data_IF_039690574844
#
_entry.id   IF_039690574844
#
_cell.length_a   1.000
_cell.length_b   1.000
_cell.length_c   1.000
_cell.angle_alpha   90.00
_cell.angle_beta   90.00
_cell.angle_gamma   90.00
#
_symmetry.space_group_name_H-M   'P 1'
#
loop_
_entity.id
_entity.type
_entity.pdbx_description
1 polymer ?
#
# COMPACT_ATOMS: atom_id res chain seq x y z
N UNK A 1 35.54 40.85 34.29
CA UNK A 1 35.48 40.17 33.00
C UNK A 1 34.91 38.63 32.35
N UNK A 2 33.39 39.01 32.10
CA UNK A 2 32.49 37.75 32.34
C UNK A 2 31.17 38.18 31.97
N UNK A 3 30.88 39.25 31.31
CA UNK A 3 29.27 39.53 31.18
C UNK A 3 29.24 39.18 29.21
N UNK A 4 29.85 39.70 28.86
CA UNK A 4 29.96 39.54 27.02
C UNK A 4 29.45 38.64 26.37
N UNK A 5 29.21 37.19 27.11
CA UNK A 5 29.05 35.69 26.33
C UNK A 5 28.09 35.33 26.01
N UNK A 6 26.63 35.95 26.64
CA UNK A 6 25.53 35.77 26.11
C UNK A 6 24.57 36.23 25.45
N UNK A 7 25.33 37.71 24.95
CA UNK A 7 24.84 38.75 24.09
C UNK A 7 24.90 37.70 23.19
N UNK A 8 25.51 37.43 22.84
CA UNK A 8 26.28 36.60 20.96
C UNK A 8 25.52 35.72 20.95
N UNK A 9 25.01 34.97 21.79
CA UNK A 9 24.72 33.22 21.43
C UNK A 9 23.06 33.92 21.13
N UNK A 10 22.45 34.87 21.86
CA UNK A 10 20.72 35.29 21.65
C UNK A 10 20.69 35.64 20.11
N UNK A 11 21.88 36.73 19.69
CA UNK A 11 21.51 36.93 18.37
C UNK A 11 22.09 35.85 17.18
N UNK A 12 22.72 34.56 17.85
CA UNK A 12 22.74 33.76 16.79
C UNK A 12 21.37 32.69 16.48
N UNK A 13 20.64 32.40 17.43
CA UNK A 13 19.81 31.79 18.08
C UNK A 13 18.47 32.30 17.05
N UNK A 14 18.33 33.67 17.36
CA UNK A 14 17.95 34.56 16.27
C UNK A 14 17.66 34.17 14.71
N UNK A 15 19.16 34.39 14.27
CA UNK A 15 19.53 33.94 12.77
C UNK A 15 19.22 32.81 12.71
N UNK A 16 19.03 32.10 13.60
CA UNK A 16 18.93 30.33 13.09
C UNK A 16 17.37 30.18 12.94
N UNK A 17 16.59 30.67 13.71
CA UNK A 17 15.43 30.86 13.25
C UNK A 17 14.59 31.62 11.94
N UNK A 18 15.54 32.60 11.52
CA UNK A 18 15.10 33.81 10.83
C UNK A 18 15.68 32.89 9.68
N UNK A 19 16.37 32.08 9.43
CA UNK A 19 16.82 31.19 8.10
C UNK A 19 15.82 30.21 7.76
N UNK A 20 15.27 29.97 9.13
CA UNK A 20 13.87 28.97 8.91
C UNK A 20 12.11 29.60 7.91
N UNK A 21 12.89 30.52 7.56
CA UNK A 21 11.77 31.37 6.98
C UNK A 21 11.76 31.75 5.42
N UNK A 22 12.10 30.93 5.20
CA UNK A 22 12.49 31.28 3.56
C UNK A 22 12.71 30.02 2.36
N UNK A 23 12.14 28.81 3.07
CA UNK A 23 11.84 28.05 2.21
C UNK A 23 10.41 28.18 1.83
N UNK A 24 10.62 28.79 0.21
CA UNK A 24 9.11 29.06 -0.51
C UNK A 24 8.87 27.73 -0.58
N UNK A 25 7.47 27.84 -0.10
CA UNK A 25 6.37 26.99 0.13
C UNK A 25 6.34 26.07 -1.41
N UNK A 26 5.97 24.90 -2.14
CA UNK A 26 6.11 24.79 -3.17
C UNK A 26 4.63 25.02 -3.38
N UNK A 27 3.94 25.26 -3.88
CA UNK A 27 2.90 25.66 -3.61
C UNK A 27 1.46 24.67 -5.21
N UNK A 28 2.18 23.82 -5.22
CA UNK A 28 1.83 22.41 -6.36
C UNK A 28 0.84 21.50 -5.20
N UNK A 29 -0.68 22.24 -4.92
CA UNK A 29 -1.70 21.21 -4.74
C UNK A 29 -1.61 19.62 -5.39
N UNK A 30 -1.19 19.60 -6.14
CA UNK A 30 -1.27 18.15 -7.05
C UNK A 30 -0.02 17.47 -6.55
N UNK A 31 1.12 17.62 -5.86
CA UNK A 31 2.29 17.06 -5.76
C UNK A 31 2.05 15.67 -5.14
N UNK A 32 2.54 14.73 -6.09
CA UNK A 32 2.87 13.26 -5.92
C UNK A 32 4.01 12.80 -5.08
N UNK A 33 3.43 11.57 -4.55
CA UNK A 33 4.28 10.99 -3.43
C UNK A 33 5.53 10.76 -4.70
N UNK A 34 6.49 10.58 -4.21
CA UNK A 34 8.21 10.51 -5.02
C UNK A 34 8.30 9.33 -4.38
N UNK A 35 9.16 8.35 -4.93
CA UNK A 35 9.85 6.96 -4.20
C UNK A 35 10.59 6.49 -5.59
N UNK A 36 11.45 6.08 -4.81
CA UNK A 36 12.51 4.93 -5.96
C UNK A 36 12.44 3.67 -6.00
N UNK A 37 12.58 3.21 -7.30
CA UNK A 37 12.96 2.18 -8.02
C UNK A 37 14.19 1.50 -7.52
N UNK A 38 14.40 0.23 -6.84
CA UNK A 38 15.29 -0.32 -6.43
C UNK A 38 15.99 -1.47 -6.91
N UNK A 39 16.31 -1.92 -7.54
CA UNK A 39 16.41 -3.29 -8.42
C UNK A 39 17.67 -4.35 -7.25
N UNK A 40 16.82 -5.42 -7.34
CA UNK A 40 17.00 -6.34 -6.41
C UNK A 40 17.57 -7.49 -7.53
N UNK A 41 18.90 -8.22 -7.24
CA UNK A 41 19.41 -9.36 -7.73
C UNK A 41 19.32 -10.42 -6.96
N UNK A 42 19.40 -10.44 -5.45
CA UNK A 42 19.24 -11.78 -4.56
C UNK A 42 18.44 -11.08 -3.06
N UNK A 43 18.61 -12.50 -2.30
CA UNK A 43 17.86 -11.83 -0.72
C UNK A 43 18.69 -11.11 -0.59
N UNK A 44 20.13 -11.40 -0.27
CA UNK A 44 20.58 -9.98 0.46
C UNK A 44 20.64 -8.40 0.21
N UNK A 45 20.02 -8.72 -0.96
CA UNK A 45 20.00 -7.06 -1.15
C UNK A 45 18.58 -6.09 -0.50
N UNK A 46 18.07 -6.88 0.12
CA UNK A 46 16.76 -6.54 0.90
C UNK A 46 17.45 -5.68 1.89
N UNK A 47 18.26 -6.50 2.60
CA UNK A 47 19.07 -6.43 3.83
C UNK A 47 20.12 -4.81 4.03
N UNK A 48 20.27 -4.66 3.09
CA UNK A 48 21.25 -3.71 2.77
C UNK A 48 20.71 -2.29 3.15
N UNK A 49 21.20 -1.84 3.92
CA UNK A 49 21.04 -0.74 5.00
C UNK A 49 21.46 0.89 3.48
N UNK A 50 19.94 1.28 3.70
CA UNK A 50 19.65 2.47 3.03
C UNK A 50 19.97 3.53 3.81
N UNK A 51 20.47 4.48 3.39
CA UNK A 51 20.38 5.40 4.57
C UNK A 51 19.72 6.84 3.69
N UNK A 52 18.46 6.92 3.55
CA UNK A 52 17.89 7.81 2.96
C UNK A 52 16.41 7.89 3.90
N UNK A 53 15.98 9.12 4.05
CA UNK A 53 14.92 9.29 4.34
C UNK A 53 13.34 9.39 3.76
N UNK A 54 13.54 8.48 2.48
CA UNK A 54 12.70 8.52 1.41
C UNK A 54 12.49 7.74 1.29
N UNK A 55 11.22 6.98 0.54
CA UNK A 55 10.20 6.27 0.27
C UNK A 55 10.83 5.25 -0.91
N UNK A 56 10.54 3.83 -1.34
CA UNK A 56 11.37 2.92 -1.94
C UNK A 56 10.13 1.98 -2.23
N UNK A 57 10.45 1.42 -3.51
CA UNK A 57 10.17 -0.18 -3.88
C UNK A 57 11.02 -0.88 -4.34
N UNK A 58 10.66 -2.06 -4.28
CA UNK A 58 11.73 -2.80 -4.70
C UNK A 58 10.95 -3.57 -6.16
N UNK A 59 11.93 -3.52 -7.21
CA UNK A 59 11.84 -3.74 -8.43
C UNK A 59 12.58 -5.44 -8.60
N UNK A 60 11.84 -6.56 -8.99
CA UNK A 60 11.94 -7.82 -8.34
C UNK A 60 11.65 -8.87 -9.73
N UNK A 61 12.91 -9.04 -10.53
CA UNK A 61 12.57 -9.84 -12.32
C UNK A 61 12.85 -11.74 -11.57
N UNK A 62 13.64 -11.45 -10.59
CA UNK A 62 14.08 -12.89 -10.50
C UNK A 62 14.26 -13.92 -8.99
N UNK A 63 14.09 -13.41 -8.18
CA UNK A 63 14.40 -13.66 -6.56
C UNK A 63 13.03 -14.56 -6.66
N UNK A 64 13.51 -15.96 -5.84
CA UNK A 64 13.22 -17.01 -5.61
C UNK A 64 13.34 -17.61 -4.17
N UNK A 65 12.42 -17.29 -3.42
CA UNK A 65 12.49 -17.36 -2.30
C UNK A 65 12.21 -19.00 -1.73
N UNK A 66 12.02 -19.48 -2.41
CA UNK A 66 11.72 -20.98 -1.99
C UNK A 66 13.04 -21.76 -1.91
N UNK A 67 13.81 -21.46 -1.75
CA UNK A 67 15.58 -22.27 -1.39
C UNK A 67 15.77 -21.76 0.07
N UNK A 68 14.86 -20.63 0.49
CA UNK A 68 14.96 -20.13 2.25
C UNK A 68 14.96 -21.59 2.95
N UNK A 69 15.69 -21.26 4.29
CA UNK A 69 14.61 -21.72 5.21
C UNK A 69 13.53 -21.10 5.51
N UNK A 70 12.40 -21.73 6.25
CA UNK A 70 10.70 -21.25 6.44
C UNK A 70 11.01 -19.54 7.01
N UNK A 71 11.92 -19.53 8.09
CA UNK A 71 11.98 -18.29 8.88
C UNK A 71 12.88 -17.04 8.35
N UNK A 72 13.92 -16.96 7.36
CA UNK A 72 14.30 -16.40 6.61
C UNK A 72 13.08 -16.57 5.13
N UNK A 73 12.59 -17.08 4.94
CA UNK A 73 11.81 -16.79 3.64
C UNK A 73 10.60 -15.75 4.48
N UNK A 74 10.12 -16.30 5.43
CA UNK A 74 9.03 -15.27 6.04
C UNK A 74 9.85 -13.86 6.08
N UNK A 75 10.46 -13.61 6.61
CA UNK A 75 11.30 -12.03 7.12
C UNK A 75 11.52 -11.63 5.48
N UNK A 76 11.66 -12.35 4.76
CA UNK A 76 12.45 -11.53 3.25
C UNK A 76 11.04 -11.28 2.51
N UNK A 77 10.06 -12.23 2.93
CA UNK A 77 8.74 -11.60 2.19
C UNK A 77 8.29 -10.28 3.16
N UNK A 78 8.58 -10.27 4.33
CA UNK A 78 7.94 -9.03 5.25
C UNK A 78 8.73 -8.22 4.89
N UNK A 79 10.16 -7.98 4.71
CA UNK A 79 11.05 -6.77 4.18
C UNK A 79 10.29 -6.30 2.06
N UNK A 80 10.38 -7.29 1.42
CA UNK A 80 9.95 -7.02 0.14
C UNK A 80 8.58 -7.06 -0.26
N UNK A 81 7.33 -7.13 0.77
CA UNK A 81 6.30 -6.27 1.28
C UNK A 81 5.91 -4.54 1.83
N UNK A 82 6.79 -4.49 2.73
CA UNK A 82 6.88 -3.33 3.08
C UNK A 82 7.16 -2.13 2.96
N UNK A 83 8.12 -1.82 2.29
CA UNK A 83 8.56 -0.25 1.19
C UNK A 83 7.18 -0.26 0.20
N UNK A 84 6.70 -1.38 -0.69
CA UNK A 84 5.77 -1.37 -1.12
C UNK A 84 4.09 -0.85 -0.72
N UNK A 85 4.04 -1.28 0.91
CA UNK A 85 2.94 -1.06 1.40
C UNK A 85 3.33 0.44 1.62
N UNK A 86 4.33 0.90 2.54
CA UNK A 86 4.36 2.18 2.63
C UNK A 86 4.32 3.13 1.97
N UNK A 87 4.54 2.89 0.38
CA UNK A 87 4.47 3.61 -0.43
C UNK A 87 3.05 3.81 -1.24
N UNK A 88 2.05 2.56 -0.92
CA UNK A 88 0.67 2.69 -1.39
C UNK A 88 0.00 3.66 -0.23
N UNK A 89 0.23 3.29 1.03
CA UNK A 89 -0.18 4.48 2.13
C UNK A 89 0.07 5.68 2.04
N UNK A 90 1.37 5.81 2.09
CA UNK A 90 1.41 7.66 1.24
C UNK A 90 1.00 8.23 0.24
N UNK A 91 0.56 7.33 -0.78
CA UNK A 91 -0.20 7.71 -2.06
C UNK A 91 -1.51 7.77 -1.65
N UNK A 92 -1.88 7.20 -0.66
CA UNK A 92 -3.46 7.36 -0.25
C UNK A 92 -3.72 8.75 0.51
N UNK A 93 -2.68 8.52 1.79
CA UNK A 93 -2.60 9.85 2.51
C UNK A 93 -2.50 11.20 1.76
N UNK A 94 -1.87 10.93 0.82
CA UNK A 94 -1.41 12.42 0.34
C UNK A 94 -2.99 12.48 -0.69
N UNK A 95 -3.08 11.51 -1.14
CA UNK A 95 -4.89 11.68 -2.04
C UNK A 95 -5.42 12.58 -1.59
N UNK A 96 -5.79 11.30 0.04
CA UNK A 96 -6.76 12.30 0.60
C UNK A 96 -6.62 13.59 1.00
N UNK A 97 -5.44 14.42 1.50
CA UNK A 97 -4.84 15.72 1.78
C UNK A 97 -5.62 16.65 0.60
N UNK A 98 -5.20 16.43 -0.44
CA UNK A 98 -5.16 17.19 -1.63
C UNK A 98 -6.64 17.05 -1.66
N UNK A 99 -7.39 16.01 -2.42
CA UNK A 99 -9.04 15.76 -2.40
C UNK A 99 -9.55 17.01 -1.19
N UNK A 100 -9.11 16.93 -0.10
CA UNK A 100 -10.03 17.77 1.43
C UNK A 100 -9.55 19.39 1.11
N UNK A 101 -8.40 19.27 0.66
CA UNK A 101 -8.21 21.05 -0.43
C UNK A 101 -8.81 21.23 -1.31
N UNK A 102 -9.52 20.40 -2.21
CA UNK A 102 -9.78 20.74 -3.76
C UNK A 102 -11.58 21.02 -2.91
N UNK A 103 -12.03 19.91 -2.31
CA UNK A 103 -13.36 19.77 -1.70
C UNK A 103 -13.56 20.94 -1.44
N UNK A 104 -13.08 22.35 -0.63
CA UNK A 104 -13.03 23.15 0.06
C UNK A 104 -12.69 24.71 -1.01
N UNK A 105 -12.66 24.20 -2.26
CA UNK A 105 -12.39 25.59 -3.05
C UNK A 105 -13.48 25.75 -3.65
N UNK A 106 -13.87 27.37 -3.50
CA UNK A 106 -14.98 27.70 -4.92
C UNK A 106 -15.42 27.19 -6.36
N UNK A 107 -13.42 27.51 -7.07
CA UNK A 107 -13.73 27.02 -8.43
C UNK A 107 -11.94 26.17 -8.08
N UNK A 108 -12.04 25.45 -9.01
CA UNK A 108 -11.15 24.17 -9.63
C UNK A 108 -10.25 24.85 -10.80
N UNK A 109 -9.21 24.56 -11.03
CA UNK A 109 -8.56 24.75 -12.12
C UNK A 109 -8.68 23.10 -13.27
N UNK A 110 -8.58 22.95 -14.43
CA UNK A 110 -8.63 22.27 -15.19
C UNK A 110 -8.30 20.95 -14.85
N UNK A 111 -6.61 20.82 -14.29
CA UNK A 111 -5.61 19.98 -13.61
C UNK A 111 -6.84 19.39 -12.43
N UNK A 112 -6.61 20.36 -11.82
CA UNK A 112 -7.45 20.10 -10.51
C UNK A 112 -8.55 19.17 -10.38
N UNK A 113 -9.18 19.51 -11.76
CA UNK A 113 -10.58 18.73 -12.32
C UNK A 113 -10.54 17.54 -12.38
N UNK A 114 -9.54 17.67 -13.58
CA UNK A 114 -9.00 16.54 -14.08
C UNK A 114 -8.31 14.92 -12.91
N UNK A 115 -7.76 16.00 -11.94
CA UNK A 115 -7.41 14.94 -11.05
C UNK A 115 -8.44 14.54 -10.33
N UNK A 116 -9.62 15.23 -9.55
CA UNK A 116 -10.62 14.58 -9.29
C UNK A 116 -11.21 13.77 -9.54
N UNK A 117 -11.51 13.74 -11.06
CA UNK A 117 -12.23 12.74 -11.80
C UNK A 117 -11.54 11.78 -12.16
N UNK A 118 -10.26 11.59 -11.91
CA UNK A 118 -9.24 10.30 -12.19
C UNK A 118 -9.79 9.46 -10.43
N UNK A 119 -9.23 10.44 -9.66
CA UNK A 119 -9.61 10.02 -8.19
C UNK A 119 -10.84 9.26 -8.12
N UNK A 120 -12.09 9.74 -7.92
CA UNK A 120 -13.58 9.62 -8.55
C UNK A 120 -13.71 8.41 -9.03
N UNK A 121 -12.97 8.24 -10.60
CA UNK A 121 -13.10 7.08 -11.18
C UNK A 121 -12.17 5.78 -10.83
N UNK A 122 -11.43 6.05 -10.11
CA UNK A 122 -10.27 5.30 -9.46
C UNK A 122 -11.01 4.42 -8.34
N UNK A 123 -11.72 4.84 -7.71
CA UNK A 123 -12.33 4.51 -6.35
C UNK A 123 -13.87 4.09 -6.88
N UNK A 124 -14.52 4.15 -7.87
CA UNK A 124 -15.53 4.26 -8.72
C UNK A 124 -16.85 4.45 -7.66
N UNK A 125 -16.60 5.95 -7.31
CA UNK A 125 -17.37 6.95 -6.90
C UNK A 125 -17.82 7.94 -8.19
N UNK A 126 -19.65 8.28 -7.86
CA UNK A 126 -20.15 9.33 -8.82
C UNK A 126 -19.52 10.76 -8.16
N UNK A 127 -18.67 11.43 -9.44
CA UNK A 127 -18.32 12.86 -9.29
C UNK A 127 -19.36 13.53 -8.62
N UNK A 128 -18.25 14.43 -7.25
CA UNK A 128 -18.81 14.98 -6.42
C UNK A 128 -19.43 14.43 -5.09
N UNK A 129 -19.61 13.40 -5.25
CA UNK A 129 -19.77 11.98 -3.74
C UNK A 129 -18.99 12.30 -2.92
N UNK A 130 -18.25 13.27 -2.37
CA UNK A 130 -17.21 13.51 -1.96
C UNK A 130 -17.36 13.09 -0.35
N UNK A 131 -18.44 12.40 0.38
CA UNK A 131 -18.84 12.17 1.69
C UNK A 131 -18.29 10.29 1.31
N UNK A 132 -19.12 9.61 0.16
CA UNK A 132 -18.72 8.44 -0.30
C UNK A 132 -17.15 8.33 -0.98
N UNK A 133 -16.42 8.93 -1.32
CA UNK A 133 -15.02 9.11 -1.77
C UNK A 133 -14.13 8.76 -0.77
N UNK A 134 -14.41 9.80 0.43
CA UNK A 134 -13.42 9.72 1.48
C UNK A 134 -13.95 8.62 2.17
N UNK A 135 -15.13 7.98 2.64
CA UNK A 135 -15.30 6.63 2.89
C UNK A 135 -14.69 5.42 2.59
N UNK A 136 -14.52 5.60 1.26
CA UNK A 136 -13.58 4.63 0.38
C UNK A 136 -11.91 4.67 0.48
N UNK A 137 -11.42 5.97 0.47
CA UNK A 137 -10.08 6.34 0.60
C UNK A 137 -9.92 5.73 2.02
N UNK A 138 -9.76 4.71 1.73
CA UNK A 138 -8.97 3.98 3.32
C UNK A 138 -7.64 3.81 3.37
N UNK A 139 -6.97 3.52 4.51
CA UNK A 139 -5.52 3.23 4.57
C UNK A 139 -5.49 1.38 5.30
N UNK A 140 -5.38 0.37 4.51
CA UNK A 140 -5.73 -1.08 4.38
C UNK A 140 -4.78 -1.32 5.59
N UNK A 141 -4.84 -1.86 6.79
CA UNK A 141 -3.49 -2.47 7.54
C UNK A 141 -2.42 -3.17 7.31
N UNK A 142 -1.76 -2.85 7.65
CA UNK A 142 -0.04 -3.31 7.24
C UNK A 142 -0.14 -4.91 7.28
N UNK A 143 -0.28 -5.41 8.70
CA UNK A 143 -0.90 -6.62 9.49
C UNK A 143 -2.03 -7.30 8.52
N UNK A 144 -2.95 -7.07 7.85
CA UNK A 144 -3.86 -7.96 6.96
C UNK A 144 -3.35 -7.88 5.91
N UNK A 145 -2.76 -7.08 5.17
CA UNK A 145 -2.03 -7.05 3.76
C UNK A 145 -0.96 -8.23 4.08
N UNK A 146 -0.05 -7.78 4.70
CA UNK A 146 1.13 -8.73 5.03
C UNK A 146 0.50 -10.31 5.76
N UNK A 147 -0.35 -10.49 6.40
CA UNK A 147 -1.40 -11.53 6.23
C UNK A 147 -1.78 -12.80 5.11
N UNK A 148 -2.68 -11.49 4.44
CA UNK A 148 -3.21 -11.62 3.21
C UNK A 148 -2.25 -12.51 1.98
N UNK A 149 -1.30 -11.47 1.96
CA UNK A 149 -0.20 -12.07 1.10
C UNK A 149 0.41 -13.10 1.30
N UNK A 150 0.70 -13.47 2.79
CA UNK A 150 1.92 -15.04 3.44
C UNK A 150 0.48 -15.81 2.78
N UNK A 151 -0.42 -15.65 3.12
CA UNK A 151 -1.80 -17.41 2.57
C UNK A 151 -1.72 -17.13 1.01
N UNK A 152 -2.07 -16.25 0.26
CA UNK A 152 -2.23 -16.26 -1.11
C UNK A 152 -1.10 -16.35 -1.53
N UNK A 153 -0.07 -16.23 -1.39
CA UNK A 153 1.00 -16.15 -1.86
C UNK A 153 1.83 -17.45 -1.99
N UNK A 154 1.58 -18.14 -0.65
CA UNK A 154 2.70 -19.10 0.10
C UNK A 154 3.98 -18.53 0.68
N UNK A 155 3.71 -17.78 1.04
CA UNK A 155 5.29 -17.04 1.40
C UNK A 155 5.89 -16.45 0.52
N UNK A 156 5.17 -15.92 -0.48
CA UNK A 156 6.11 -15.52 -2.09
C UNK A 156 6.94 -16.68 -2.67
N UNK A 157 6.26 -17.87 -2.76
CA UNK A 157 6.99 -19.20 -3.14
C UNK A 157 6.13 -19.66 -4.15
N UNK A 158 4.69 -19.13 -4.46
CA UNK A 158 3.64 -19.01 -5.54
C UNK A 158 4.17 -19.22 -6.69
N UNK A 159 3.69 -19.50 -8.12
CA UNK A 159 4.19 -19.30 -9.28
C UNK A 159 3.64 -17.93 -9.56
N UNK A 160 2.57 -17.51 -9.67
CA UNK A 160 1.97 -16.18 -9.85
C UNK A 160 3.21 -14.82 -9.14
N UNK A 161 3.13 -14.98 -7.82
CA UNK A 161 4.21 -14.17 -7.01
C UNK A 161 5.50 -13.70 -8.08
N UNK A 162 6.11 -15.03 -8.29
CA UNK A 162 7.34 -15.08 -8.78
C UNK A 162 7.29 -14.38 -10.10
N UNK A 163 6.46 -15.23 -11.11
CA UNK A 163 6.05 -14.51 -12.54
C UNK A 163 5.75 -13.40 -12.77
N UNK A 164 4.92 -12.97 -11.96
CA UNK A 164 3.61 -12.00 -12.44
C UNK A 164 3.73 -11.33 -10.91
N UNK A 165 4.38 -10.95 -10.20
CA UNK A 165 4.13 -9.96 -8.92
C UNK A 165 3.24 -10.17 -8.17
N UNK A 166 2.06 -11.32 -8.49
CA UNK A 166 0.83 -11.30 -7.92
C UNK A 166 0.75 -12.46 -6.39
N UNK A 167 0.75 -11.09 -5.98
CA UNK A 167 0.79 -12.01 -4.21
C UNK A 167 -0.51 -12.33 -4.01
N UNK A 168 -1.94 -11.93 -4.50
CA UNK A 168 -3.13 -12.03 -3.49
C UNK A 168 -4.00 -12.69 -4.87
N UNK A 169 -3.19 -13.53 -5.99
CA UNK A 169 -3.99 -14.13 -6.49
C UNK A 169 -5.11 -13.86 -7.12
N UNK A 170 -5.02 -12.86 -7.46
CA UNK A 170 -5.87 -11.78 -7.94
C UNK A 170 -6.02 -11.97 -9.94
N UNK A 171 -7.73 -12.66 -10.05
CA UNK A 171 -8.27 -12.79 -11.26
C UNK A 171 -8.11 -11.60 -12.05
N UNK A 172 -7.60 -12.04 -13.87
CA UNK A 172 -7.97 -11.24 -14.92
C UNK A 172 -8.95 -11.45 -15.86
N UNK A 173 -9.47 -10.85 -15.76
CA UNK A 173 -11.02 -10.64 -16.84
C UNK A 173 -10.61 -10.00 -17.70
N UNK A 174 -9.72 -9.08 -18.22
CA UNK A 174 -9.49 -8.79 -19.29
C UNK A 174 -8.45 -8.94 -20.23
N UNK A 175 -8.90 -9.65 -21.30
CA UNK A 175 -7.71 -10.11 -22.10
C UNK A 175 -6.59 -9.53 -22.80
N UNK A 176 -6.64 -7.54 -22.15
CA UNK A 176 -5.29 -6.98 -22.95
C UNK A 176 -4.70 -6.54 -22.34
N UNK A 177 -5.18 -6.97 -20.62
CA UNK A 177 -3.72 -6.42 -19.58
C UNK A 177 -3.35 -7.53 -19.42
N UNK A 178 -1.93 -7.24 -18.82
CA UNK A 178 -0.29 -8.40 -18.79
C UNK A 178 -0.82 -9.59 -17.82
N UNK A 179 -0.78 -10.46 -17.95
CA UNK A 179 -2.08 -11.93 -17.51
C UNK A 179 -0.96 -13.07 -17.60
N UNK A 180 -1.19 -13.92 -16.72
CA UNK A 180 -0.37 -15.12 -16.96
C UNK A 180 -1.54 -16.21 -16.59
N UNK A 181 -1.62 -17.53 -17.60
CA UNK A 181 -2.72 -18.56 -17.57
C UNK A 181 -2.56 -19.62 -16.02
N UNK A 182 -3.03 -19.90 -15.67
CA UNK A 182 -3.39 -21.15 -14.92
C UNK A 182 -2.89 -22.77 -15.47
N UNK A 183 -2.18 -23.45 -14.81
CA UNK A 183 -1.84 -24.13 -15.49
C UNK A 183 -2.99 -25.94 -15.84
N UNK A 184 -4.13 -25.27 -14.59
CA UNK A 184 -4.95 -26.26 -14.78
C UNK A 184 -6.74 -25.87 -16.16
N UNK A 185 -6.88 -26.46 -16.27
CA UNK A 185 -8.46 -25.94 -17.58
C UNK A 185 -9.45 -26.54 -16.59
N UNK A 186 -10.46 -26.36 -16.69
CA UNK A 186 -11.78 -26.48 -16.20
C UNK A 186 -12.58 -26.97 -17.26
N UNK A 187 -13.28 -28.21 -16.71
CA UNK A 187 -13.95 -29.44 -17.26
C UNK A 187 -14.81 -28.93 -18.17
N UNK A 188 -15.21 -27.47 -18.61
CA UNK A 188 -15.51 -26.54 -19.88
C UNK A 188 -14.54 -25.75 -20.87
N UNK A 189 -13.39 -26.44 -20.45
CA UNK A 189 -12.40 -25.87 -21.38
C UNK A 189 -11.77 -24.20 -21.08
N UNK A 190 -12.00 -24.01 -20.17
CA UNK A 190 -12.02 -22.64 -20.02
C UNK A 190 -10.47 -22.42 -18.70
N UNK A 191 -9.50 -21.49 -19.54
CA UNK A 191 -8.41 -21.54 -18.78
C UNK A 191 -8.23 -20.28 -17.86
N UNK A 192 -8.51 -20.51 -16.31
CA UNK A 192 -7.96 -19.18 -15.78
C UNK A 192 -7.31 -18.49 -15.79
N UNK A 193 -7.00 -16.97 -16.06
CA UNK A 193 -6.15 -16.18 -16.29
C UNK A 193 -5.43 -15.51 -14.97
N UNK A 194 -4.73 -15.78 -14.10
CA UNK A 194 -4.32 -13.89 -12.72
C UNK A 194 -3.66 -13.14 -13.73
N UNK A 195 -3.89 -12.35 -12.84
CA UNK A 195 -3.42 -10.58 -13.73
C UNK A 195 -1.54 -10.99 -13.62
N UNK A 196 -0.67 -10.31 -14.33
CA UNK A 196 0.63 -10.12 -14.14
C UNK A 196 0.71 -8.40 -13.62
N UNK A 197 2.01 -8.03 -12.90
CA UNK A 197 1.97 -6.88 -12.45
C UNK A 197 3.41 -6.18 -12.45
N UNK A 198 3.73 -5.48 -12.83
CA UNK A 198 5.00 -4.71 -12.88
C UNK A 198 5.84 -4.75 -11.58
N UNK A 199 4.98 -4.40 -10.36
CA UNK A 199 5.40 -4.37 -9.71
C UNK A 199 5.12 -5.09 -8.46
N UNK A 200 5.82 -5.82 -7.08
CA UNK A 200 4.78 -5.80 -5.67
C UNK A 200 4.62 -4.23 -5.45
N UNK A 201 4.26 -3.71 -5.40
CA UNK A 201 3.59 -2.28 -5.16
C UNK A 201 1.65 -1.95 -6.08
N UNK A 202 2.53 -2.64 -7.31
CA UNK A 202 1.02 -2.58 -8.19
C UNK A 202 0.27 -3.55 -7.59
N UNK A 203 0.77 -4.74 -7.04
CA UNK A 203 -0.28 -5.86 -6.67
C UNK A 203 -0.64 -5.69 -5.28
N UNK A 204 0.03 -5.10 -4.30
CA UNK A 204 -0.47 -4.44 -3.08
C UNK A 204 -1.54 -3.04 -3.29
N UNK A 205 -1.08 -2.17 -4.68
CA UNK A 205 -2.41 -1.08 -4.65
C UNK A 205 -3.67 -2.24 -5.12
N UNK A 206 -3.98 -3.05 -5.68
CA UNK A 206 -5.11 -3.57 -6.61
C UNK A 206 -5.87 -4.27 -5.26
N UNK A 207 -5.16 -5.06 -4.38
CA UNK A 207 -5.73 -5.70 -3.32
C UNK A 207 -6.39 -4.44 -2.63
N UNK A 208 -5.49 -3.19 -2.48
CA UNK A 208 -6.00 -2.20 -1.27
C UNK A 208 -7.03 -1.29 -1.94
N UNK A 209 -7.17 -1.17 -3.48
CA UNK A 209 -8.43 -0.54 -4.49
C UNK A 209 -9.44 -1.64 -4.48
N UNK A 210 -9.28 -2.90 -4.26
CA UNK A 210 -10.16 -3.98 -4.33
C UNK A 210 -11.12 -4.15 -3.10
N UNK A 211 -11.00 -3.62 -1.74
CA UNK A 211 -11.47 -3.25 -0.70
C UNK A 211 -11.69 -2.18 -0.11
N UNK A 212 -11.33 -1.25 -0.66
CA UNK A 212 -11.94 0.42 -1.23
C UNK A 212 -13.02 0.01 -1.80
N UNK A 213 -13.18 -0.44 -2.90
CA UNK A 213 -14.50 -0.04 -3.82
C UNK A 213 -15.71 -1.11 -4.03
N UNK A 214 -14.82 -2.11 -3.12
CA UNK A 214 -16.41 -3.40 -4.16
C UNK A 214 -17.80 -3.59 -2.84
N UNK A 215 -18.53 -3.22 -3.03
CA UNK A 215 -19.59 -3.72 -2.29
C UNK A 215 -19.57 -5.31 -0.98
N UNK A 216 -18.49 -5.60 -1.41
CA UNK A 216 -18.66 -7.14 -0.62
C UNK A 216 -17.62 -6.90 0.94
N UNK A 217 -17.31 -5.44 0.92
CA UNK A 217 -15.91 -5.18 1.78
C UNK A 217 -16.78 -4.38 2.26
N UNK A 218 -18.03 -3.54 2.32
CA UNK A 218 -18.20 -2.42 2.89
C UNK A 218 -18.16 -2.38 4.53
N UNK A 219 -18.56 -3.23 4.64
CA UNK A 219 -17.88 -3.95 6.25
C UNK A 219 -16.25 -3.46 6.73
N UNK A 220 -15.67 -4.22 6.04
CA UNK A 220 -14.22 -4.26 6.13
C UNK A 220 -14.35 -2.38 6.22
N UNK A 221 -14.45 -1.63 5.69
CA UNK A 221 -14.66 -0.42 5.39
C UNK A 221 -14.62 0.09 6.51
N UNK A 222 -16.25 0.41 6.89
CA UNK A 222 -16.84 0.86 8.10
C UNK A 222 -15.71 0.63 9.18
N UNK A 223 -15.25 -0.54 9.14
CA UNK A 223 -14.54 -0.98 10.71
C UNK A 223 -13.51 -0.22 10.96
N UNK A 224 -12.60 -0.46 9.54
CA UNK A 224 -11.17 0.70 8.98
C UNK A 224 -11.69 2.72 9.58
N UNK A 225 -12.28 3.08 8.93
CA UNK A 225 -13.22 4.13 9.30
C UNK A 225 -13.44 4.44 11.04
N UNK A 226 -13.67 3.52 11.74
CA UNK A 226 -14.29 3.39 12.74
C UNK A 226 -12.76 3.39 13.70
N UNK A 227 -11.86 2.66 13.41
CA UNK A 227 -10.20 3.26 13.80
C UNK A 227 -10.47 1.00 14.56
N UNK A 228 -11.05 1.04 14.77
CA UNK A 228 -11.14 -0.84 14.62
C UNK A 228 -9.81 -1.24 14.77
N UNK A 229 -9.59 -2.85 15.66
CA UNK A 229 -8.57 -3.38 15.61
C UNK A 229 -8.22 -4.27 14.27
N UNK A 230 -6.84 -4.50 13.81
CA UNK A 230 -6.98 -5.31 12.67
C UNK A 230 -7.67 -6.67 12.45
N UNK A 231 -7.77 -7.49 13.95
CA UNK A 231 -8.49 -8.70 14.38
C UNK A 231 -9.92 -8.58 14.11
N UNK A 232 -10.58 -7.34 14.47
CA UNK A 232 -12.16 -7.06 14.29
C UNK A 232 -12.50 -6.90 12.28
N UNK A 233 -11.42 -6.29 11.92
CA UNK A 233 -11.77 -5.76 10.58
C UNK A 233 -11.27 -7.59 9.62
N UNK A 234 -10.90 -8.13 10.23
CA UNK A 234 -10.88 -9.52 9.33
C UNK A 234 -12.15 -10.05 9.93
N UNK A 235 -12.72 -9.86 10.90
CA UNK A 235 -14.15 -10.46 10.59
C UNK A 235 -15.15 -9.93 9.47
N UNK A 236 -14.71 -8.82 8.60
CA UNK A 236 -15.29 -8.24 7.82
C UNK A 236 -14.92 -8.90 6.26
N UNK A 237 -13.52 -9.74 6.33
CA UNK A 237 -13.08 -10.68 5.29
C UNK A 237 -13.95 -11.92 4.87
N UNK A 238 -15.08 -12.07 5.65
CA UNK A 238 -15.71 -13.59 5.58
C UNK A 238 -16.16 -13.76 3.90
N UNK A 239 -16.16 -12.98 2.82
CA UNK A 239 -16.90 -12.66 1.38
C UNK A 239 -15.35 -12.40 0.77
N UNK A 240 -14.02 -12.45 1.38
CA UNK A 240 -12.99 -12.87 0.40
C UNK A 240 -12.74 -13.70 0.15
N UNK A 241 -13.03 -15.50 0.83
CA UNK A 241 -12.55 -16.37 0.48
C UNK A 241 -14.18 -17.58 0.70
N UNK A 242 -13.99 -18.27 -0.83
CA UNK A 242 -14.80 -19.35 -0.08
C UNK A 242 -15.01 -20.38 1.01
N UNK A 243 -13.89 -20.27 1.47
CA UNK A 243 -13.68 -20.25 3.39
C UNK A 243 -14.33 -20.34 4.26
N UNK A 244 -14.84 -18.73 4.41
CA UNK A 244 -15.48 -17.97 5.03
C UNK A 244 -15.18 -18.02 6.19
N UNK A 245 -15.68 -18.50 7.35
CA UNK A 245 -15.05 -18.32 9.23
C UNK A 245 -13.67 -19.29 9.05
N UNK A 246 -13.42 -20.37 8.46
CA UNK A 246 -12.52 -20.75 8.81
C UNK A 246 -11.31 -20.08 8.12
N UNK A 247 -11.48 -19.27 6.99
CA UNK A 247 -10.25 -17.95 6.24
C UNK A 247 -10.34 -17.14 7.35
N UNK A 248 -11.20 -16.35 8.27
CA UNK A 248 -10.93 -15.64 9.21
C UNK A 248 -9.88 -16.17 10.34
N UNK A 249 -10.20 -17.19 10.51
CA UNK A 249 -9.55 -18.12 11.74
C UNK A 249 -8.04 -18.23 11.40
N UNK A 250 -7.61 -18.51 9.88
CA UNK A 250 -6.48 -18.19 9.17
C UNK A 250 -5.58 -17.31 9.20
N UNK A 251 -6.34 -15.98 9.08
CA UNK A 251 -5.78 -14.90 8.94
C UNK A 251 -5.65 -14.22 10.52
N UNK A 252 -6.00 -14.61 11.85
CA UNK A 252 -5.96 -13.73 12.80
C UNK A 252 -4.90 -14.70 13.03
N UNK A 253 -4.99 -16.25 13.10
CA UNK A 253 -3.68 -16.88 13.58
C UNK A 253 -2.66 -16.69 13.02
N UNK A 254 -2.23 -16.45 11.72
CA UNK A 254 -1.23 -16.09 11.09
C UNK A 254 -0.44 -14.92 11.35
N UNK A 255 -1.50 -13.64 11.63
CA UNK A 255 -1.32 -12.02 12.15
C UNK A 255 -0.87 -12.43 13.18
N UNK A 256 -1.19 -13.11 14.03
CA UNK A 256 -0.37 -13.30 15.55
C UNK A 256 0.82 -13.99 15.51
N UNK A 257 0.68 -15.16 15.10
CA UNK A 257 2.10 -16.20 15.01
C UNK A 257 3.00 -15.79 14.28
N UNK A 258 2.78 -14.46 13.73
CA UNK A 258 4.45 -13.77 13.18
C UNK A 258 4.59 -11.93 13.52
N UNK A 259 3.57 -11.51 14.88
CA UNK A 259 3.77 -9.99 15.19
C UNK A 259 3.33 -9.71 14.35
N UNK A 260 2.64 -9.33 13.31
CA UNK A 260 2.33 -8.53 12.03
C UNK A 260 1.74 -7.24 12.70
N UNK A 261 0.95 -7.65 13.75
CA UNK A 261 0.21 -6.04 14.23
C UNK A 261 1.25 -4.94 14.32
N UNK A 262 2.65 -5.37 15.03
CA UNK A 262 3.59 -4.47 15.37
C UNK A 262 3.83 -3.06 13.58
N UNK A 263 3.55 -3.72 12.61
CA UNK A 263 3.85 -2.65 11.43
C UNK A 263 2.32 -1.81 11.55
N UNK A 264 1.26 -2.15 12.36
CA UNK A 264 0.00 -1.32 12.14
C UNK A 264 0.36 0.09 13.26
N UNK A 265 1.47 -0.15 13.95
CA UNK A 265 1.78 0.59 15.11
C UNK A 265 2.66 1.96 15.07
N UNK A 266 2.76 2.60 13.59
CA UNK A 266 3.62 3.47 12.94
C UNK A 266 2.92 4.85 12.61
#
# INVERSE_FOLDING_TARGET
MKIKKYLLLGMIIMAVLFKYSDKKVDDDILKKVEYKKIEINNVADLYEKRDEEGLYVFSNEELDLRKLPADERKDAFVQLLLPAINVVHEEIKNDKEIIKKLEKKSELSEEEKKYCENIFSRYKVKYGNWQELESKMIIYPTSLILTQGALESAWGTSRFFREGNNIFGIWSTNPNEPRIAAKGVRENGFVPHLKKYDTIKDSVEDIVLTISRNDAYKKVREMINNEKSAHEIAYGLIKYSEEGEEYIKKIRTTMDKNGFLKYDLN
#
